data_IF_070820374229
#
_entry.id   IF_070820374229
#
_cell.length_a   1.000
_cell.length_b   1.000
_cell.length_c   1.000
_cell.angle_alpha   90.00
_cell.angle_beta   90.00
_cell.angle_gamma   90.00
#
_symmetry.space_group_name_H-M   'P 1'
#
loop_
_entity.id
_entity.type
_entity.pdbx_description
1 polymer ?
#
# COMPACT_ATOMS: atom_id res chain seq x y z
N UNK A 1 -1.24 -33.60 33.95
CA UNK A 1 0.24 -32.32 33.30
C UNK A 1 0.02 -32.26 32.27
N UNK A 2 0.41 -31.00 31.63
CA UNK A 2 -0.23 -30.25 30.76
C UNK A 2 1.25 -31.12 29.61
N UNK A 3 0.80 -30.86 28.50
CA UNK A 3 1.66 -31.60 27.24
C UNK A 3 2.50 -30.96 26.58
N UNK A 4 2.45 -29.34 26.98
CA UNK A 4 3.27 -28.69 26.49
C UNK A 4 3.57 -27.55 27.77
N UNK A 5 4.65 -27.35 28.70
CA UNK A 5 4.38 -26.85 29.74
C UNK A 5 3.95 -25.43 29.73
N UNK A 6 5.10 -24.46 28.65
CA UNK A 6 5.22 -23.59 28.39
C UNK A 6 4.20 -22.70 28.02
N UNK A 7 3.10 -23.53 27.16
CA UNK A 7 1.99 -22.91 26.73
C UNK A 7 0.48 -22.84 28.10
N UNK A 8 0.02 -21.66 27.68
CA UNK A 8 -0.68 -21.42 28.32
C UNK A 8 -2.06 -20.60 27.34
N UNK A 9 -3.42 -21.22 27.38
CA UNK A 9 -4.15 -20.51 27.32
C UNK A 9 -4.97 -19.97 27.67
N UNK A 10 -5.35 -18.65 27.35
CA UNK A 10 -6.26 -17.36 28.48
C UNK A 10 -7.37 -16.85 27.63
N UNK A 11 -8.41 -17.12 27.64
CA UNK A 11 -9.98 -16.56 27.74
C UNK A 11 -10.42 -15.37 27.30
N UNK A 12 -10.98 -14.76 26.34
CA UNK A 12 -11.75 -13.48 27.17
C UNK A 12 -12.94 -13.68 27.10
N UNK A 13 -14.27 -12.84 27.70
CA UNK A 13 -15.44 -13.80 28.28
C UNK A 13 -16.51 -13.43 26.77
N UNK A 14 -16.04 -12.63 25.77
CA UNK A 14 -16.60 -11.79 24.67
C UNK A 14 -15.90 -11.35 23.72
N UNK A 15 -16.27 -11.39 22.27
CA UNK A 15 -15.83 -10.90 21.28
C UNK A 15 -14.69 -9.75 21.66
N UNK A 16 -13.53 -9.59 21.87
CA UNK A 16 -13.00 -8.18 21.63
C UNK A 16 -12.56 -7.91 20.89
N UNK A 17 -12.10 -8.45 19.53
CA UNK A 17 -11.46 -7.90 18.38
C UNK A 17 -9.77 -8.33 18.91
N UNK A 18 -9.36 -8.37 17.65
CA UNK A 18 -7.69 -8.72 17.65
C UNK A 18 -6.83 -7.65 18.84
N UNK A 19 -7.32 -6.40 18.54
CA UNK A 19 -6.22 -5.17 19.34
C UNK A 19 -6.70 -5.85 20.95
N UNK A 20 -8.29 -5.68 21.16
CA UNK A 20 -8.32 -5.61 23.01
C UNK A 20 -7.98 -6.90 23.22
N UNK A 21 -7.75 -8.28 22.43
CA UNK A 21 -7.12 -9.15 22.58
C UNK A 21 -5.96 -9.53 22.97
N UNK A 22 -5.09 -8.45 22.10
CA UNK A 22 -3.44 -8.66 21.88
C UNK A 22 -3.03 -7.73 23.52
N UNK A 23 -3.76 -7.23 23.55
CA UNK A 23 -3.91 -6.03 25.07
C UNK A 23 -4.37 -7.26 26.30
N UNK A 24 -5.08 -7.72 26.62
CA UNK A 24 -5.27 -9.10 27.36
C UNK A 24 -4.05 -10.33 27.16
N UNK A 25 -3.65 -9.96 26.25
CA UNK A 25 -2.08 -11.32 26.15
C UNK A 25 -0.90 -10.68 27.46
N UNK A 26 -1.27 -8.85 26.77
CA UNK A 26 -0.16 -8.33 26.83
C UNK A 26 -0.23 -8.10 28.52
N UNK A 27 -1.01 -7.85 29.12
CA UNK A 27 -1.43 -7.99 30.59
C UNK A 27 -1.12 -8.88 31.07
N UNK A 28 -1.52 -10.13 30.89
CA UNK A 28 -0.98 -11.23 31.49
C UNK A 28 0.49 -11.89 31.14
N UNK A 29 1.53 -11.18 30.12
CA UNK A 29 2.72 -11.75 29.84
C UNK A 29 3.30 -11.13 31.43
N UNK A 30 4.46 -12.61 31.67
CA UNK A 30 5.37 -12.11 32.42
C UNK A 30 7.25 -11.69 32.10
N UNK A 31 7.36 -12.16 30.85
CA UNK A 31 8.34 -11.91 30.44
C UNK A 31 8.76 -10.54 29.72
N UNK A 32 10.39 -10.20 30.01
CA UNK A 32 10.78 -9.03 29.92
C UNK A 32 10.54 -8.02 28.45
N UNK A 33 10.25 -8.85 27.71
CA UNK A 33 9.96 -8.43 26.06
C UNK A 33 8.39 -8.83 25.68
N UNK A 34 7.18 -8.47 25.16
CA UNK A 34 6.67 -9.04 24.66
C UNK A 34 6.75 -9.59 23.04
N UNK A 35 6.75 -10.57 22.69
CA UNK A 35 6.75 -10.83 21.03
C UNK A 35 5.28 -11.59 20.86
N UNK A 36 4.07 -10.33 19.74
CA UNK A 36 3.22 -10.55 18.66
C UNK A 36 3.54 -11.76 17.67
N UNK A 37 3.09 -12.80 17.55
CA UNK A 37 2.25 -13.16 16.26
C UNK A 37 1.18 -13.71 16.05
N UNK A 38 0.79 -13.68 15.14
CA UNK A 38 -0.44 -14.00 14.12
C UNK A 38 -0.56 -15.96 14.61
N UNK A 39 -1.53 -16.44 14.59
CA UNK A 39 -2.20 -17.75 15.07
C UNK A 39 -2.06 -18.41 13.20
N UNK A 40 -1.44 -17.79 12.40
CA UNK A 40 -1.19 -18.36 11.00
C UNK A 40 0.53 -18.54 10.95
N UNK A 41 1.09 -18.57 11.61
CA UNK A 41 2.51 -18.34 11.03
C UNK A 41 3.58 -19.57 11.21
N UNK A 42 4.58 -19.14 10.47
CA UNK A 42 5.70 -20.31 10.74
C UNK A 42 7.18 -19.75 11.30
N UNK A 43 7.78 -19.89 12.13
CA UNK A 43 9.10 -19.11 12.70
C UNK A 43 10.20 -20.01 12.11
N UNK A 44 10.90 -18.96 11.23
CA UNK A 44 12.30 -19.43 10.38
C UNK A 44 13.38 -20.07 11.69
N UNK A 45 14.22 -20.66 11.16
CA UNK A 45 15.45 -20.61 11.85
C UNK A 45 15.98 -19.86 12.72
N UNK A 46 16.47 -19.44 13.70
CA UNK A 46 17.34 -18.44 14.87
C UNK A 46 16.57 -17.01 14.63
N UNK A 47 15.34 -16.96 14.52
CA UNK A 47 14.31 -15.75 14.16
C UNK A 47 14.17 -15.09 15.58
N UNK A 48 14.16 -15.71 16.63
CA UNK A 48 13.97 -14.65 17.91
C UNK A 48 15.20 -13.85 18.30
N UNK A 49 16.62 -14.62 18.49
CA UNK A 49 17.65 -13.99 19.20
C UNK A 49 18.02 -12.85 18.26
N UNK A 50 18.30 -12.40 17.20
CA UNK A 50 18.32 -11.07 16.79
C UNK A 50 17.38 -10.45 17.18
N UNK A 51 15.64 -10.56 17.10
CA UNK A 51 14.82 -9.61 17.99
C UNK A 51 15.04 -8.75 19.26
N UNK A 52 15.60 -10.07 20.14
CA UNK A 52 15.94 -9.65 21.58
C UNK A 52 17.23 -8.99 21.43
N UNK A 53 18.42 -9.40 20.92
CA UNK A 53 19.81 -8.98 21.04
C UNK A 53 19.11 -7.54 20.75
N UNK A 54 18.36 -6.99 19.68
CA UNK A 54 18.15 -5.74 19.25
C UNK A 54 17.58 -4.46 20.60
N UNK A 55 16.31 -5.47 21.27
CA UNK A 55 15.78 -4.39 22.36
C UNK A 55 16.36 -4.70 23.25
N UNK A 56 17.61 -5.35 23.55
CA UNK A 56 18.60 -5.55 24.74
C UNK A 56 18.94 -4.30 24.65
N UNK A 57 20.19 -3.97 23.11
CA UNK A 57 20.58 -2.84 22.89
C UNK A 57 19.99 -1.21 23.62
N UNK A 58 18.86 -1.58 22.68
CA UNK A 58 17.83 -0.21 23.00
C UNK A 58 16.09 -0.38 23.23
N UNK A 59 16.06 -0.27 24.36
CA UNK A 59 14.83 -0.85 25.75
C UNK A 59 13.53 0.02 24.45
N UNK A 60 13.48 0.75 23.87
CA UNK A 60 12.79 1.76 22.67
C UNK A 60 12.65 1.66 22.00
N UNK A 61 13.22 0.53 21.00
CA UNK A 61 13.12 0.10 20.02
C UNK A 61 12.23 -0.97 20.14
N UNK A 62 11.31 -0.74 18.60
CA UNK A 62 9.86 -2.08 18.37
C UNK A 62 10.57 -2.63 17.13
N UNK A 63 10.55 -3.97 17.22
CA UNK A 63 11.50 -4.88 16.10
C UNK A 63 10.49 -5.54 15.26
N UNK A 64 10.68 -5.57 14.07
CA UNK A 64 9.92 -6.69 13.34
C UNK A 64 10.74 -7.32 12.66
N UNK A 65 10.48 -8.70 12.47
CA UNK A 65 10.97 -9.58 11.44
C UNK A 65 10.63 -9.76 10.13
N UNK A 66 11.01 -9.57 9.12
CA UNK A 66 10.62 -10.14 7.71
C UNK A 66 9.70 -11.29 8.09
N UNK A 67 8.35 -10.31 7.04
CA UNK A 67 7.17 -11.43 7.31
C UNK A 67 7.30 -11.79 5.38
N UNK A 68 7.60 -13.40 5.75
CA UNK A 68 7.62 -14.08 4.46
C UNK A 68 5.83 -14.50 3.99
N UNK A 69 5.86 -14.84 2.94
CA UNK A 69 4.42 -15.13 2.55
C UNK A 69 4.46 -17.12 2.38
N UNK A 70 3.75 -17.21 3.40
CA UNK A 70 2.89 -18.64 3.25
C UNK A 70 1.56 -18.91 2.75
N UNK A 71 1.43 -19.18 1.22
CA UNK A 71 0.66 -19.16 0.04
C UNK A 71 -0.91 -19.74 0.72
N UNK A 72 -1.69 -19.62 0.71
CA UNK A 72 -3.28 -19.84 0.68
C UNK A 72 -3.89 -20.83 0.36
N UNK A 73 -3.20 -20.91 -1.21
CA UNK A 73 -3.71 -22.13 -1.73
C UNK A 73 -2.59 -23.49 -1.86
N UNK A 74 -1.59 -23.44 -1.65
CA UNK A 74 -0.32 -24.46 -1.98
C UNK A 74 0.85 -24.87 -0.64
N UNK A 75 0.49 -23.36 0.25
CA UNK A 75 0.95 -23.38 1.31
C UNK A 75 2.89 -23.51 1.10
N UNK A 76 3.50 -23.00 -0.36
CA UNK A 76 4.66 -22.62 -0.15
C UNK A 76 4.79 -21.44 0.33
N UNK A 77 6.15 -21.45 1.06
CA UNK A 77 7.13 -20.44 1.51
C UNK A 77 7.94 -19.54 0.58
N UNK A 78 7.71 -18.33 0.64
CA UNK A 78 8.34 -17.49 -0.08
C UNK A 78 8.32 -16.13 0.64
N UNK A 79 9.62 -14.99 0.35
CA UNK A 79 9.34 -13.69 0.16
C UNK A 79 8.42 -13.61 -0.11
N UNK A 80 8.17 -12.00 0.32
CA UNK A 80 7.39 -10.99 -0.26
C UNK A 80 7.94 -10.21 -1.68
N UNK A 81 7.21 -9.95 -2.33
CA UNK A 81 8.02 -9.24 -3.39
C UNK A 81 8.76 -7.83 -2.83
N UNK A 82 10.04 -7.64 -3.48
CA UNK A 82 11.15 -6.52 -2.99
C UNK A 82 11.60 -6.64 -1.78
N UNK A 83 11.62 -8.31 -1.17
CA UNK A 83 11.60 -9.09 0.13
C UNK A 83 12.05 -7.45 1.57
N UNK A 84 13.60 -7.25 1.86
CA UNK A 84 13.47 -5.55 2.71
C UNK A 84 13.16 -4.75 2.14
N UNK A 85 11.42 -4.20 2.56
CA UNK A 85 10.95 -2.86 2.42
C UNK A 85 10.77 -2.09 3.54
N UNK A 86 10.60 -0.96 3.14
CA UNK A 86 10.11 -0.07 4.28
C UNK A 86 8.58 0.21 4.48
N UNK A 87 7.65 -0.15 5.28
CA UNK A 87 6.75 -0.15 5.62
C UNK A 87 6.37 1.42 5.49
N UNK A 88 5.14 1.87 4.86
CA UNK A 88 4.34 3.23 4.21
C UNK A 88 2.67 2.84 4.64
N UNK A 89 1.87 3.78 3.68
CA UNK A 89 1.09 3.86 3.69
C UNK A 89 0.43 4.81 2.31
N UNK A 90 -0.77 4.69 1.58
CA UNK A 90 -1.39 5.56 1.23
C UNK A 90 -2.43 6.68 2.37
N UNK A 91 -3.00 7.71 1.40
CA UNK A 91 -3.91 8.92 1.94
C UNK A 91 -5.23 8.07 2.43
N UNK A 92 -5.38 7.07 1.66
CA UNK A 92 -6.38 6.39 2.68
C UNK A 92 -6.17 5.00 3.09
N UNK A 93 -5.27 5.03 4.16
CA UNK A 93 -4.59 4.21 5.37
C UNK A 93 -4.59 2.84 4.62
N UNK A 94 -4.11 2.33 3.56
CA UNK A 94 -4.14 1.34 2.95
C UNK A 94 -2.55 0.86 3.50
N UNK A 95 -1.76 0.08 4.12
CA UNK A 95 -0.65 -0.36 4.05
C UNK A 95 0.13 -0.22 2.63
N UNK A 96 1.27 -0.02 2.82
CA UNK A 96 1.94 -0.04 1.51
C UNK A 96 3.49 -0.46 1.96
N UNK A 97 4.55 -1.07 1.33
CA UNK A 97 5.73 -1.31 1.25
C UNK A 97 6.16 -0.56 0.22
N UNK A 98 7.65 0.20 0.40
CA UNK A 98 7.87 0.42 -0.59
C UNK A 98 9.76 0.62 -0.26
N UNK A 99 10.25 1.01 -1.73
CA UNK A 99 11.71 0.09 -1.70
C UNK A 99 12.48 1.27 -0.62
N UNK A 100 13.76 0.94 -0.09
CA UNK A 100 14.75 1.13 0.72
C UNK A 100 15.33 2.36 0.09
N UNK A 101 14.74 3.88 0.21
CA UNK A 101 16.23 5.03 -0.66
C UNK A 101 17.93 4.50 -0.96
N UNK A 102 18.32 4.54 -1.69
CA UNK A 102 19.89 4.14 -1.60
C UNK A 102 20.32 4.84 -0.52
N UNK A 103 20.47 6.48 -0.03
CA UNK A 103 21.02 6.65 0.82
C UNK A 103 20.70 6.08 2.67
N UNK A 104 19.61 5.49 2.30
CA UNK A 104 19.51 4.76 3.67
C UNK A 104 19.38 3.19 3.74
N UNK A 105 20.25 2.74 2.65
CA UNK A 105 20.69 1.32 2.62
C UNK A 105 21.84 1.23 3.43
N UNK A 106 22.15 0.12 4.06
CA UNK A 106 23.36 -0.46 5.14
C UNK A 106 23.83 -0.80 4.33
N UNK A 107 25.28 -0.71 4.85
CA UNK A 107 26.47 -0.82 4.34
C UNK A 107 26.47 -2.93 4.20
N UNK A 108 26.13 -3.27 5.03
CA UNK A 108 25.80 -4.55 5.31
C UNK A 108 24.13 -4.73 4.90
N UNK A 109 23.22 -5.35 3.91
CA UNK A 109 22.13 -5.37 4.13
C UNK A 109 21.14 -6.50 4.74
N UNK A 110 22.03 -7.38 5.29
CA UNK A 110 21.65 -7.81 6.62
C UNK A 110 21.25 -7.41 7.81
N UNK A 111 21.88 -6.09 7.72
CA UNK A 111 21.31 -5.34 9.17
C UNK A 111 20.43 -4.50 9.10
N UNK A 112 19.78 -4.58 10.47
CA UNK A 112 18.67 -3.45 10.49
C UNK A 112 18.15 -2.61 10.32
N UNK A 113 17.45 -2.14 9.98
CA UNK A 113 17.01 -0.59 9.04
C UNK A 113 15.62 -0.12 9.75
N UNK A 114 15.60 1.10 9.45
CA UNK A 114 15.01 1.79 10.22
C UNK A 114 13.27 1.04 9.27
N UNK A 115 12.06 1.20 9.55
CA UNK A 115 10.47 0.95 9.17
C UNK A 115 9.61 2.62 9.64
N UNK A 116 9.14 2.97 9.04
CA UNK A 116 8.00 4.17 8.97
C UNK A 116 7.03 3.55 9.67
N UNK A 117 6.49 2.34 9.47
CA UNK A 117 5.48 1.55 9.82
C UNK A 117 5.26 0.06 9.51
N UNK A 118 4.88 -0.09 10.84
CA UNK A 118 4.85 -1.67 10.49
C UNK A 118 3.62 -2.91 10.12
N UNK A 119 3.54 -3.62 9.12
CA UNK A 119 2.62 -4.25 8.91
C UNK A 119 1.69 -4.11 10.07
N UNK A 120 2.34 -4.79 11.47
CA UNK A 120 0.98 -4.81 12.97
C UNK A 120 1.27 -6.17 13.17
N UNK A 121 0.84 -7.31 12.20
CA UNK A 121 0.72 -9.00 13.10
C UNK A 121 2.30 -9.35 13.97
N UNK A 122 3.50 -9.01 13.64
CA UNK A 122 4.34 -9.54 13.77
C UNK A 122 5.41 -8.96 14.24
N UNK A 123 5.64 -8.49 15.66
CA UNK A 123 6.59 -7.61 16.36
C UNK A 123 6.75 -7.97 17.80
N UNK A 124 8.40 -7.19 18.14
CA UNK A 124 8.51 -7.60 19.95
C UNK A 124 8.72 -6.34 20.24
N UNK A 125 8.40 -5.97 21.42
CA UNK A 125 8.81 -4.90 22.65
C UNK A 125 9.13 -5.08 23.52
N UNK A 126 9.76 -4.25 24.23
CA UNK A 126 9.69 -4.39 25.62
C UNK A 126 9.08 -3.82 26.63
N UNK A 127 8.26 -5.12 27.36
CA UNK A 127 7.12 -5.10 28.15
C UNK A 127 6.78 -3.92 29.05
N UNK A 128 7.75 -3.02 28.96
CA UNK A 128 7.87 -1.95 30.15
C UNK A 128 7.33 -0.60 29.02
N UNK A 129 8.23 -0.56 28.08
CA UNK A 129 7.81 0.44 26.80
C UNK A 129 6.90 0.76 26.49
N UNK A 130 6.19 -0.89 25.73
CA UNK A 130 4.69 -0.87 25.37
C UNK A 130 3.81 -0.10 26.81
N UNK A 131 4.06 -0.48 27.92
CA UNK A 131 2.98 0.20 28.74
C UNK A 131 3.05 1.52 28.99
N UNK A 132 4.26 2.08 29.02
CA UNK A 132 4.66 3.23 28.95
C UNK A 132 4.14 3.94 27.44
N UNK A 133 3.74 3.40 26.67
CA UNK A 133 3.38 3.80 25.49
C UNK A 133 2.04 4.01 25.24
N UNK A 134 0.99 3.25 26.67
CA UNK A 134 -0.05 3.02 26.75
C UNK A 134 -0.81 2.18 26.19
N UNK A 135 -0.03 0.93 25.66
CA UNK A 135 -0.61 -0.11 24.80
C UNK A 135 -1.45 0.47 23.25
N UNK A 136 -2.06 -0.23 23.02
CA UNK A 136 -3.13 0.10 22.12
C UNK A 136 -4.30 0.99 22.23
N UNK A 137 -4.38 1.85 21.44
CA UNK A 137 -5.99 2.18 22.08
C UNK A 137 -7.10 1.36 22.01
N UNK A 138 -7.53 1.16 23.32
CA UNK A 138 -8.99 0.16 23.85
C UNK A 138 -10.06 0.60 22.54
N UNK A 139 -10.29 1.61 22.30
CA UNK A 139 -11.19 1.91 21.60
C UNK A 139 -11.08 1.42 20.05
N UNK A 140 -10.63 1.41 19.64
CA UNK A 140 -10.32 0.22 18.32
C UNK A 140 -10.99 -0.53 18.30
N UNK A 141 -11.43 -1.30 17.59
CA UNK A 141 -12.48 -2.55 17.42
C UNK A 141 -11.86 -3.35 16.53
N UNK A 142 -12.33 -4.70 16.61
CA UNK A 142 -11.89 -5.59 15.68
C UNK A 142 -11.03 -6.13 14.75
N UNK A 143 -10.86 -5.21 13.98
CA UNK A 143 -9.11 -4.87 13.31
C UNK A 143 -9.43 -3.86 11.94
N UNK A 144 -7.85 -3.21 12.34
CA UNK A 144 -7.04 -2.24 11.71
C UNK A 144 -6.85 -0.86 12.27
N UNK A 145 -5.89 -0.17 12.24
CA UNK A 145 -5.46 0.89 13.02
C UNK A 145 -4.49 1.02 13.91
N UNK A 146 -4.41 -0.80 14.56
CA UNK A 146 -3.38 -0.45 15.34
C UNK A 146 -1.97 -0.25 15.01
N UNK A 147 -1.75 -0.66 14.01
CA UNK A 147 -0.41 -0.78 13.37
C UNK A 147 0.41 0.60 13.15
N UNK A 148 -1.04 1.60 12.45
CA UNK A 148 -0.27 2.97 12.34
C UNK A 148 -0.24 3.56 13.92
N UNK A 149 -1.57 3.56 15.32
CA UNK A 149 -1.40 4.30 16.34
C UNK A 149 0.18 4.07 16.88
N UNK A 150 0.48 2.21 17.29
CA UNK A 150 2.01 1.91 17.66
C UNK A 150 3.30 2.65 17.07
N UNK A 151 2.83 2.77 15.46
CA UNK A 151 4.07 3.03 14.39
C UNK A 151 4.53 4.62 14.81
N UNK A 152 3.28 5.13 15.15
CA UNK A 152 3.54 6.80 15.21
C UNK A 152 3.52 7.04 16.60
N UNK A 153 3.17 6.83 17.99
CA UNK A 153 3.40 6.73 19.04
C UNK A 153 5.35 6.18 19.06
N UNK A 154 5.31 5.17 18.81
CA UNK A 154 6.93 4.79 19.42
C UNK A 154 7.85 5.66 18.50
N UNK A 155 7.60 6.39 17.12
CA UNK A 155 8.44 6.77 16.73
C UNK A 155 8.21 8.59 16.65
N UNK A 156 7.07 9.19 17.66
CA UNK A 156 6.83 10.62 17.45
C UNK A 156 7.52 10.61 19.17
N UNK A 157 6.89 9.78 20.09
CA UNK A 157 7.51 9.31 21.52
C UNK A 157 8.91 9.04 22.21
N UNK A 158 9.83 9.04 21.50
CA UNK A 158 11.17 8.95 21.16
C UNK A 158 11.84 7.42 21.23
N UNK A 159 11.34 6.42 21.04
CA UNK A 159 11.09 5.24 20.25
C UNK A 159 11.82 5.03 18.79
N UNK A 160 12.08 3.76 18.16
CA UNK A 160 12.68 3.41 17.05
C UNK A 160 11.47 2.41 16.90
N UNK A 161 11.50 2.00 15.47
CA UNK A 161 11.05 1.06 14.70
C UNK A 161 12.04 0.13 13.73
N UNK A 162 12.35 -0.56 13.74
CA UNK A 162 13.37 -1.34 12.92
C UNK A 162 12.71 -3.02 12.63
N UNK A 163 12.83 -2.84 11.58
CA UNK A 163 12.91 -4.30 10.46
C UNK A 163 14.38 -5.57 10.89
N UNK A 164 14.40 -6.25 10.72
CA UNK A 164 15.54 -7.29 11.25
C UNK A 164 15.25 -8.11 10.00
N UNK A 165 16.10 -8.03 9.16
CA UNK A 165 16.75 -9.01 7.73
C UNK A 165 16.62 -10.44 8.62
N UNK A 166 17.66 -10.44 9.26
CA UNK A 166 18.07 -11.66 9.71
C UNK A 166 17.02 -12.43 10.83
N UNK A 167 15.75 -11.99 10.81
CA UNK A 167 14.92 -12.57 11.92
C UNK A 167 13.83 -12.71 10.29
N UNK A 168 13.18 -13.81 10.28
CA UNK A 168 12.05 -14.21 9.11
C UNK A 168 10.99 -14.73 10.02
N UNK A 169 9.92 -14.81 9.54
CA UNK A 169 8.36 -15.31 9.59
C UNK A 169 7.46 -15.13 8.71
N UNK A 170 7.18 -16.89 8.39
CA UNK A 170 5.98 -16.72 7.17
C UNK A 170 4.73 -16.70 8.01
N UNK A 171 4.15 -16.18 7.10
CA UNK A 171 2.47 -15.68 7.46
C UNK A 171 1.62 -16.41 6.33
N UNK A 172 0.40 -16.77 6.76
CA UNK A 172 -1.03 -16.86 5.40
C UNK A 172 -1.46 -15.47 5.14
N UNK A 173 -1.03 -15.27 4.19
CA UNK A 173 -2.36 -14.22 3.29
C UNK A 173 -3.50 -14.64 3.08
N UNK A 174 -4.63 -14.25 3.74
CA UNK A 174 -5.82 -14.91 3.76
C UNK A 174 -6.58 -14.74 2.43
N UNK A 175 -7.29 -15.38 1.19
CA UNK A 175 -7.68 -15.27 0.45
C UNK A 175 -8.74 -13.92 0.56
N UNK A 176 -9.70 -14.35 1.55
CA UNK A 176 -10.67 -13.66 2.09
C UNK A 176 -10.83 -13.82 3.55
N UNK A 177 -11.63 -12.59 4.03
CA UNK A 177 -12.04 -12.76 5.48
C UNK A 177 -12.76 -13.53 5.93
N UNK A 178 -12.55 -14.85 6.71
CA UNK A 178 -13.60 -15.90 6.92
C UNK A 178 -14.57 -15.86 7.93
N UNK A 179 -14.19 -14.66 9.24
CA UNK A 179 -14.93 -14.35 10.35
C UNK A 179 -15.65 -13.46 10.18
N UNK A 180 -16.93 -13.23 10.79
CA UNK A 180 -18.11 -12.09 11.07
C UNK A 180 -17.36 -10.89 11.77
N UNK A 181 -17.96 -9.61 11.25
CA UNK A 181 -17.42 -8.84 11.91
C UNK A 181 -18.90 -7.88 12.73
N UNK A 182 -18.92 -7.67 13.53
CA UNK A 182 -20.33 -7.40 14.61
C UNK A 182 -20.64 -6.01 13.95
N UNK A 183 -21.85 -6.03 14.00
CA UNK A 183 -22.74 -4.67 12.75
C UNK A 183 -22.32 -3.15 13.96
N UNK A 184 -22.26 -2.23 12.97
CA UNK A 184 -22.01 -0.93 13.66
C UNK A 184 -19.90 -1.13 13.70
N UNK A 185 -19.43 -1.99 13.28
CA UNK A 185 -18.20 -1.79 13.46
C UNK A 185 -17.71 -1.37 12.10
N UNK A 186 -16.75 -0.50 12.33
CA UNK A 186 -16.15 -0.15 10.65
C UNK A 186 -14.67 0.18 10.98
N UNK A 187 -14.14 0.07 9.79
CA UNK A 187 -12.83 0.46 9.65
C UNK A 187 -12.40 1.81 10.11
N UNK A 188 -13.25 2.16 9.21
CA UNK A 188 -13.24 3.88 9.41
C UNK A 188 -13.36 4.48 10.52
N UNK A 189 -14.17 3.82 11.50
CA UNK A 189 -13.87 4.65 12.76
C UNK A 189 -12.59 4.50 13.76
N UNK A 190 -12.11 3.66 13.33
CA UNK A 190 -10.76 2.94 14.02
C UNK A 190 -9.85 3.55 13.52
N UNK A 191 -9.42 3.97 12.10
CA UNK A 191 -8.58 5.11 11.33
C UNK A 191 -8.70 6.59 11.77
N UNK A 192 -10.20 6.85 11.94
CA UNK A 192 -10.22 8.39 12.45
C UNK A 192 -9.85 8.38 13.71
N UNK A 193 -10.32 7.51 14.42
CA UNK A 193 -9.46 7.53 15.97
C UNK A 193 -7.84 7.66 15.71
N UNK A 194 -7.19 7.19 15.25
CA UNK A 194 -5.81 7.18 14.98
C UNK A 194 -5.31 8.59 14.11
N UNK A 195 -6.10 9.29 13.35
CA UNK A 195 -6.07 10.36 12.58
C UNK A 195 -6.11 11.42 13.63
N UNK A 196 -7.31 11.79 13.97
CA UNK A 196 -7.62 12.75 15.07
C UNK A 196 -6.38 12.62 15.95
N UNK A 197 -6.08 11.82 16.85
CA UNK A 197 -5.37 11.74 17.52
C UNK A 197 -3.42 11.37 17.09
N UNK A 198 -2.99 11.51 16.46
CA UNK A 198 -1.80 11.01 15.96
C UNK A 198 -1.14 12.48 14.97
N UNK A 199 -2.07 12.21 13.39
CA UNK A 199 -2.03 12.73 12.11
C UNK A 199 -1.96 14.15 12.24
N UNK A 200 -2.14 15.21 13.03
CA UNK A 200 -2.51 16.47 13.00
C UNK A 200 -3.10 17.48 11.80
N UNK A 201 -2.42 17.97 11.02
CA UNK A 201 -3.08 18.63 9.98
C UNK A 201 -3.16 17.43 8.73
N UNK A 202 -2.32 16.55 8.58
CA UNK A 202 -2.44 15.64 7.65
C UNK A 202 -3.57 14.49 7.77
N UNK A 203 -4.39 14.79 8.81
CA UNK A 203 -5.94 13.55 8.93
C UNK A 203 -6.79 14.56 7.32
N UNK A 204 -6.84 15.99 7.37
CA UNK A 204 -7.35 15.80 6.03
C UNK A 204 -6.95 15.88 5.08
N UNK A 205 -5.98 15.01 4.32
CA UNK A 205 -5.62 14.60 3.69
C UNK A 205 -6.07 13.01 3.21
N UNK A 206 -6.54 12.28 4.23
CA UNK A 206 -7.26 11.11 4.12
C UNK A 206 -8.98 11.71 4.18
N UNK A 207 -9.38 13.14 4.72
CA UNK A 207 -11.14 13.32 4.47
C UNK A 207 -11.28 13.67 2.93
N UNK A 208 -10.50 14.62 2.58
CA UNK A 208 -10.16 15.08 1.26
C UNK A 208 -10.48 13.58 0.48
N UNK A 209 -9.95 12.56 0.67
CA UNK A 209 -10.48 11.07 -0.12
C UNK A 209 -11.73 10.51 0.29
N UNK A 210 -11.36 10.42 1.23
CA UNK A 210 -12.96 9.79 2.24
C UNK A 210 -13.78 11.12 2.66
N UNK A 211 -14.99 11.97 2.46
CA UNK A 211 -15.56 12.63 2.61
C UNK A 211 -16.14 12.34 4.03
N UNK A 212 -16.85 11.10 4.24
CA UNK A 212 -17.92 10.56 4.95
C UNK A 212 -16.90 10.49 6.38
N UNK A 213 -15.84 10.22 6.15
CA UNK A 213 -14.95 10.39 7.73
C UNK A 213 -15.12 11.88 8.58
N UNK A 214 -15.51 13.04 7.84
CA UNK A 214 -15.57 13.90 8.60
C UNK A 214 -16.85 14.35 9.22
N UNK A 215 -17.90 13.71 9.17
CA UNK A 215 -19.30 13.49 10.22
C UNK A 215 -19.05 11.98 10.64
N UNK A 216 -18.07 11.34 10.29
CA UNK A 216 -18.24 9.91 11.13
C UNK A 216 -17.68 10.17 12.43
N UNK A 217 -18.53 9.85 13.76
CA UNK A 217 -17.86 10.29 15.07
C UNK A 217 -16.72 9.06 15.20
N UNK A 218 -15.78 9.53 15.97
CA UNK A 218 -14.55 8.82 16.33
C UNK A 218 -14.90 7.95 17.48
N UNK A 219 -15.42 8.48 18.16
CA UNK A 219 -16.15 8.23 19.83
C UNK A 219 -15.37 9.42 20.76
N UNK A 220 -14.99 8.83 21.82
CA UNK A 220 -13.72 9.78 22.91
C UNK A 220 -12.78 9.51 22.19
N UNK A 221 -11.90 10.54 22.16
CA UNK A 221 -10.12 10.39 22.35
C UNK A 221 -10.00 11.21 22.73
N UNK A 222 -10.44 12.10 24.10
CA UNK A 222 -9.50 12.41 24.55
C UNK A 222 -8.39 12.25 25.74
N UNK A 223 -8.82 10.56 26.17
CA UNK A 223 -7.78 9.73 26.96
C UNK A 223 -6.61 9.88 26.33
N UNK A 224 -6.75 9.45 24.62
CA UNK A 224 -5.49 9.44 24.08
C UNK A 224 -4.52 10.67 23.60
N UNK A 225 -5.78 11.44 23.27
CA UNK A 225 -5.01 13.16 23.07
C UNK A 225 -4.24 13.53 24.67
N UNK A 226 -4.94 12.80 25.84
CA UNK A 226 -4.06 13.17 26.87
C UNK A 226 -2.36 12.64 26.61
N UNK A 227 -2.76 10.83 26.89
CA UNK A 227 -1.74 9.88 26.97
C UNK A 227 -0.37 10.62 25.99
N UNK A 228 -0.72 11.41 24.28
CA UNK A 228 0.07 11.77 23.66
C UNK A 228 0.60 13.17 24.07
N UNK A 229 0.03 13.99 25.04
CA UNK A 229 0.59 14.94 25.33
C UNK A 229 1.42 14.98 26.68
N UNK A 230 0.97 13.67 27.75
CA UNK A 230 1.89 13.72 28.63
C UNK A 230 3.52 12.81 28.09
N UNK A 231 3.33 12.37 27.08
CA UNK A 231 4.65 11.42 26.47
C UNK A 231 5.53 12.69 25.74
N UNK A 232 5.11 13.85 25.16
CA UNK A 232 5.87 14.77 25.01
C UNK A 232 6.21 14.37 23.92
N UNK A 233 5.56 13.84 23.06
CA UNK A 233 5.55 13.19 21.90
C UNK A 233 5.94 14.59 20.17
N UNK A 234 6.80 14.09 19.64
CA UNK A 234 6.88 15.61 18.35
C UNK A 234 5.63 15.16 17.52
N UNK A 235 5.63 16.35 16.86
CA UNK A 235 4.22 16.06 15.51
C UNK A 235 4.34 15.39 14.68
N UNK A 236 3.44 15.26 13.86
CA UNK A 236 2.94 13.98 13.25
C UNK A 236 4.07 14.87 11.78
N UNK A 237 4.40 16.20 11.47
CA UNK A 237 5.01 16.81 10.45
C UNK A 237 6.52 16.34 10.80
N UNK A 238 6.93 16.50 11.84
CA UNK A 238 8.22 16.20 12.30
C UNK A 238 8.12 14.05 11.35
N UNK A 239 7.22 13.60 11.78
CA UNK A 239 7.51 12.31 11.98
C UNK A 239 7.79 12.12 9.99
N UNK A 240 6.17 12.84 9.26
CA UNK A 240 6.59 12.94 7.67
C UNK A 240 7.69 13.40 6.95
N UNK A 241 8.33 14.54 7.71
CA UNK A 241 9.36 14.61 7.46
C UNK A 241 10.61 14.04 7.76
N UNK A 242 10.98 13.78 8.66
CA UNK A 242 12.39 12.60 9.10
C UNK A 242 11.81 11.85 9.29
N UNK A 243 10.89 10.77 9.29
CA UNK A 243 11.03 9.43 9.45
C UNK A 243 10.59 8.83 7.81
N UNK A 244 8.91 9.50 7.70
CA UNK A 244 8.51 8.91 6.66
C UNK A 244 8.45 10.26 5.46
N UNK A 245 10.03 10.22 4.85
CA UNK A 245 10.46 11.79 4.00
C UNK A 245 10.36 11.26 2.06
N UNK A 246 10.44 9.31 2.19
CA UNK A 246 9.73 9.17 1.11
C UNK A 246 8.67 8.39 0.93
N UNK A 247 7.89 8.53 1.79
CA UNK A 247 6.49 7.95 1.37
C UNK A 247 5.28 9.20 0.00
N UNK A 248 5.69 10.68 0.80
CA UNK A 248 5.22 11.46 -0.43
C UNK A 248 5.56 10.94 -2.06
N UNK A 249 7.01 10.74 -2.21
CA UNK A 249 7.72 10.59 -3.20
C UNK A 249 6.37 9.62 -4.51
N UNK A 250 5.85 8.60 -3.47
CA UNK A 250 4.75 7.20 -4.06
C UNK A 250 3.37 7.71 -3.86
N UNK A 251 3.08 8.62 -2.44
CA UNK A 251 2.07 8.60 -2.15
C UNK A 251 2.08 10.41 -1.48
N UNK A 252 1.75 11.15 -2.63
CA UNK A 252 1.66 12.50 -1.88
C UNK A 252 0.50 12.45 -1.81
N UNK A 253 0.24 13.94 -0.36
CA UNK A 253 -0.81 13.79 0.06
C UNK A 253 -1.53 14.94 -0.72
N UNK A 254 -1.19 15.32 -1.67
CA UNK A 254 -1.84 16.17 -2.80
C UNK A 254 -1.59 15.27 -4.14
N UNK A 255 -2.11 15.05 -5.11
CA UNK A 255 -1.46 14.24 -6.25
C UNK A 255 -1.12 15.57 -7.38
N UNK A 256 -0.10 15.45 -8.38
CA UNK A 256 0.00 16.50 -8.97
C UNK A 256 -1.20 16.32 -10.27
N UNK A 257 -1.20 17.08 -10.96
CA UNK A 257 -2.29 16.95 -12.07
C UNK A 257 -1.92 16.18 -13.10
N UNK A 258 -2.79 15.02 -13.41
CA UNK A 258 -3.02 14.01 -14.91
C UNK A 258 -2.66 14.75 -15.70
N UNK A 259 -1.55 14.24 -16.85
CA UNK A 259 -0.82 15.00 -18.06
C UNK A 259 -1.93 14.91 -19.12
N UNK A 260 -2.69 14.35 -19.32
CA UNK A 260 -4.27 14.05 -20.53
C UNK A 260 -5.06 12.85 -19.49
N UNK A 261 -6.03 13.20 -20.56
CA UNK A 261 -7.29 12.74 -19.96
C UNK A 261 -8.32 11.97 -20.74
N UNK A 262 -9.12 11.38 -20.73
CA UNK A 262 -10.55 11.38 -21.93
C UNK A 262 -10.36 10.43 -22.81
N UNK A 263 -10.76 10.11 -24.16
CA UNK A 263 -10.63 8.91 -24.84
C UNK A 263 -9.77 9.11 -25.64
N UNK A 264 -9.19 7.59 -25.84
CA UNK A 264 -7.42 7.55 -26.47
C UNK A 264 -8.15 6.64 -28.01
N UNK A 265 -8.17 7.88 -28.69
CA UNK A 265 -8.56 7.40 -30.90
C UNK A 265 -7.57 7.65 -31.20
N UNK A 266 -7.52 6.40 -32.43
CA UNK A 266 -6.56 6.16 -33.14
C UNK A 266 -7.06 6.52 -34.46
N UNK A 267 -6.06 7.42 -34.80
CA UNK A 267 -6.07 8.36 -35.77
C UNK A 267 -6.43 7.13 -37.03
N UNK A 268 -5.55 6.42 -37.11
CA UNK A 268 -5.57 5.35 -38.33
C UNK A 268 -7.20 4.07 -38.55
N UNK A 269 -7.67 4.15 -37.89
CA UNK A 269 -9.00 3.06 -37.98
C UNK A 269 -10.12 3.98 -37.57
N UNK A 270 -9.66 5.05 -36.97
CA UNK A 270 -11.05 6.24 -36.04
C UNK A 270 -11.65 5.40 -35.20
N UNK A 271 -11.39 4.32 -34.60
CA UNK A 271 -11.51 3.70 -32.90
C UNK A 271 -11.34 4.19 -32.26
N UNK A 272 -12.04 4.27 -30.91
CA UNK A 272 -11.29 4.22 -29.56
C UNK A 272 -11.06 3.09 -29.12
N UNK A 273 -9.60 3.12 -27.82
CA UNK A 273 -9.57 2.31 -26.87
C UNK A 273 -10.66 1.88 -25.70
N UNK A 274 -10.90 1.22 -25.46
CA UNK A 274 -12.23 0.09 -24.96
C UNK A 274 -11.60 -1.05 -24.08
N UNK A 275 -12.15 -1.69 -22.77
CA UNK A 275 -11.50 -2.21 -22.07
C UNK A 275 -13.17 -3.36 -21.61
N UNK A 276 -13.82 -3.22 -22.38
CA UNK A 276 -15.33 -3.76 -21.69
C UNK A 276 -15.24 -4.38 -20.52
N UNK A 277 -16.19 -3.07 -19.55
CA UNK A 277 -15.98 -3.56 -17.80
C UNK A 277 -14.46 -2.98 -17.09
N UNK A 278 -13.34 -3.36 -18.10
CA UNK A 278 -11.75 -3.10 -17.32
C UNK A 278 -11.52 -4.11 -15.84
N UNK A 279 -12.00 -4.88 -16.49
CA UNK A 279 -11.20 -6.20 -15.31
C UNK A 279 -9.65 -6.74 -15.31
N UNK A 280 -9.17 -7.11 -14.62
CA UNK A 280 -8.09 -7.63 -14.54
C UNK A 280 -7.97 -8.47 -15.08
N UNK A 281 -7.36 -8.31 -16.29
CA UNK A 281 -5.88 -9.39 -17.22
C UNK A 281 -6.99 -9.09 -19.04
N UNK A 282 -8.04 -7.94 -18.66
CA UNK A 282 -8.47 -7.89 -20.45
C UNK A 282 -7.71 -7.36 -21.22
N UNK A 283 -7.76 -7.43 -21.94
CA UNK A 283 -6.91 -6.69 -23.06
C UNK A 283 -7.70 -5.84 -23.86
N UNK A 284 -6.63 -4.68 -23.82
CA UNK A 284 -7.11 -3.33 -24.53
C UNK A 284 -7.61 -3.52 -26.16
N UNK A 285 -8.86 -3.13 -26.31
CA UNK A 285 -9.70 -3.08 -27.91
C UNK A 285 -9.96 -1.82 -28.35
N UNK A 286 -9.99 -2.21 -29.20
CA UNK A 286 -10.62 -0.91 -30.38
C UNK A 286 -12.37 -1.34 -30.69
N UNK A 287 -13.06 0.00 -30.26
CA UNK A 287 -14.43 -0.28 -30.39
C UNK A 287 -15.31 1.11 -30.85
N UNK A 288 -16.33 1.30 -31.47
CA UNK A 288 -16.92 2.86 -31.96
C UNK A 288 -17.31 3.37 -30.83
N UNK A 289 -16.20 5.00 -31.36
CA UNK A 289 -16.50 6.29 -29.86
C UNK A 289 -17.32 6.05 -29.35
N UNK A 290 -17.60 6.16 -28.10
CA UNK A 290 -19.03 6.54 -27.49
C UNK A 290 -19.44 8.42 -27.24
N UNK A 291 -18.05 8.62 -26.80
CA UNK A 291 -18.08 10.06 -27.03
C UNK A 291 -19.14 10.55 -25.92
N UNK A 292 -19.60 9.64 -24.95
CA UNK A 292 -20.71 9.83 -23.36
C UNK A 292 -22.04 9.80 -24.10
N UNK A 293 -22.26 9.53 -25.60
CA UNK A 293 -23.66 9.49 -26.46
C UNK A 293 -24.31 7.82 -26.39
N UNK A 294 -23.94 6.88 -26.27
CA UNK A 294 -23.85 5.64 -26.05
C UNK A 294 -24.89 5.21 -24.93
N UNK A 295 -25.85 3.82 -25.31
CA UNK A 295 -26.41 3.52 -24.39
C UNK A 295 -25.84 2.78 -23.19
N UNK A 296 -26.04 2.38 -22.02
CA UNK A 296 -25.24 2.26 -21.08
C UNK A 296 -24.87 0.81 -20.99
N UNK A 297 -26.06 0.46 -22.09
CA UNK A 297 -26.31 -1.16 -22.70
C UNK A 297 -25.14 -2.00 -22.91
N UNK A 298 -23.90 -1.35 -23.69
CA UNK A 298 -22.94 -2.07 -24.38
C UNK A 298 -21.61 -1.63 -23.28
N UNK A 299 -21.62 -1.74 -22.16
CA UNK A 299 -20.49 -1.51 -21.39
C UNK A 299 -19.14 -0.76 -21.49
N UNK A 300 -19.30 0.04 -22.58
CA UNK A 300 -17.98 0.73 -22.89
C UNK A 300 -17.32 1.18 -22.12
N UNK A 301 -16.41 1.08 -21.78
CA UNK A 301 -14.89 1.49 -20.88
C UNK A 301 -13.70 2.18 -21.58
N UNK A 302 -14.25 3.69 -22.48
CA UNK A 302 -13.34 4.38 -23.42
C UNK A 302 -13.26 5.62 -22.40
N UNK A 303 -12.69 5.68 -21.26
CA UNK A 303 -12.25 7.40 -20.15
C UNK A 303 -11.22 6.40 -19.60
N UNK A 304 -9.88 6.95 -19.98
CA UNK A 304 -8.51 6.89 -19.72
C UNK A 304 -7.95 8.15 -18.71
N UNK A 305 -7.15 8.00 -18.19
CA UNK A 305 -6.38 9.20 -17.56
C UNK A 305 -5.28 8.93 -17.11
N UNK A 306 -3.68 9.59 -18.57
CA UNK A 306 -2.68 9.63 -18.00
C UNK A 306 -2.09 10.01 -17.17
N UNK A 307 -1.59 9.73 -15.66
CA UNK A 307 -1.70 9.98 -14.35
C UNK A 307 -0.12 10.83 -14.99
N UNK A 308 0.06 11.37 -13.33
CA UNK A 308 1.66 11.95 -12.94
C UNK A 308 2.32 10.85 -12.65
N UNK A 309 2.12 9.67 -12.45
CA UNK A 309 2.94 8.50 -12.47
C UNK A 309 3.19 8.20 -13.72
N UNK A 310 3.37 8.73 -14.45
CA UNK A 310 3.78 8.37 -16.10
C UNK A 310 2.55 6.84 -16.26
N UNK A 311 1.86 6.81 -15.73
CA UNK A 311 0.96 5.47 -15.71
C UNK A 311 -0.29 5.84 -16.92
N UNK A 312 -0.87 4.51 -17.73
CA UNK A 312 -2.31 5.02 -18.21
C UNK A 312 -3.27 3.97 -17.57
N UNK A 313 -4.41 4.73 -16.69
CA UNK A 313 -5.28 4.22 -16.13
C UNK A 313 -6.96 4.24 -16.61
N UNK A 314 -8.31 3.65 -16.24
CA UNK A 314 -9.57 3.51 -16.98
C UNK A 314 -9.80 4.39 -15.86
N UNK A 315 -10.66 5.42 -15.65
CA UNK A 315 -11.53 6.30 -15.15
C UNK A 315 -11.07 7.37 -15.39
N UNK A 316 -12.15 8.87 -15.03
CA UNK A 316 -11.27 10.32 -14.83
C UNK A 316 -10.42 10.44 -13.96
N UNK A 317 -9.66 11.62 -13.90
CA UNK A 317 -8.85 11.59 -13.37
C UNK A 317 -8.77 11.75 -11.58
N UNK A 318 -10.09 11.75 -11.10
CA UNK A 318 -10.85 11.68 -9.54
C UNK A 318 -10.74 10.47 -9.62
N UNK A 319 -11.33 9.99 -10.01
CA UNK A 319 -11.97 8.33 -10.22
C UNK A 319 -11.02 6.98 -10.57
N UNK A 320 -9.68 7.17 -11.19
CA UNK A 320 -9.34 6.12 -12.10
C UNK A 320 -9.05 5.01 -10.88
N UNK A 321 -9.20 3.78 -11.93
CA UNK A 321 -8.71 2.48 -11.23
C UNK A 321 -7.78 1.96 -10.94
N UNK A 322 -7.58 1.29 -9.66
CA UNK A 322 -5.82 0.15 -9.60
C UNK A 322 -5.52 0.02 -10.58
N UNK A 323 -5.75 0.02 -11.95
CA UNK A 323 -5.27 -1.14 -13.07
C UNK A 323 -4.54 -0.49 -14.01
N UNK A 324 -3.54 -0.68 -14.31
CA UNK A 324 -2.53 0.12 -15.29
C UNK A 324 -3.18 -0.67 -16.57
N UNK A 325 -2.22 0.03 -17.95
CA UNK A 325 -1.70 -0.82 -18.85
C UNK A 325 -0.53 -1.33 -18.94
N UNK A 326 -0.27 -2.88 -19.02
CA UNK A 326 0.58 -3.47 -18.82
C UNK A 326 0.46 -4.12 -20.17
N UNK A 327 1.89 -4.64 -20.73
CA UNK A 327 3.08 -5.14 -22.03
C UNK A 327 4.01 -5.80 -21.52
N UNK A 328 3.62 -7.17 -21.43
CA UNK A 328 4.98 -7.97 -21.47
C UNK A 328 6.21 -7.96 -22.74
N UNK A 329 5.32 -8.27 -23.75
CA UNK A 329 6.76 -7.75 -24.50
C UNK A 329 6.44 -6.81 -25.50
N UNK A 330 7.29 -6.17 -26.72
CA UNK A 330 7.13 -5.40 -27.78
C UNK A 330 5.45 -6.27 -28.44
N UNK A 331 5.48 -7.83 -28.90
CA UNK A 331 4.28 -7.89 -29.96
C UNK A 331 2.46 -8.63 -28.78
N UNK A 332 2.74 -8.24 -27.86
CA UNK A 332 2.30 -8.63 -26.50
C UNK A 332 1.07 -7.56 -26.48
N UNK A 333 -0.07 -8.43 -26.74
CA UNK A 333 -1.45 -7.41 -26.59
C UNK A 333 -1.33 -6.65 -25.32
N UNK A 334 -1.67 -4.92 -25.19
CA UNK A 334 -1.72 -4.72 -23.92
C UNK A 334 -2.67 -4.67 -23.30
N UNK A 335 -2.89 -5.32 -21.91
CA UNK A 335 -3.25 -5.98 -20.94
C UNK A 335 -3.93 -5.02 -19.66
N UNK A 336 -4.84 -4.65 -19.13
CA UNK A 336 -5.33 -4.42 -17.49
C UNK A 336 -4.31 -5.01 -16.33
N UNK A 337 -3.48 -4.65 -15.85
CA UNK A 337 -2.93 -5.56 -14.73
C UNK A 337 -2.56 -4.78 -13.40
N UNK A 338 -2.75 -5.29 -12.16
CA UNK A 338 -2.52 -3.95 -11.21
C UNK A 338 -1.72 -3.22 -11.03
N UNK A 339 -1.99 -2.27 -10.64
CA UNK A 339 -1.00 -1.00 -10.59
C UNK A 339 0.46 -0.80 -9.84
N UNK A 340 1.54 -0.55 -9.90
CA UNK A 340 2.64 -0.65 -8.82
C UNK A 340 3.57 1.06 -9.34
N UNK A 341 3.34 1.28 -8.05
CA UNK A 341 4.13 2.84 -8.41
C UNK A 341 6.44 2.70 -8.91
N UNK A 342 6.24 2.11 -9.47
CA UNK A 342 7.53 1.52 -10.47
C UNK A 342 7.49 1.66 -12.13
N UNK A 343 8.42 2.50 -12.57
CA UNK A 343 8.44 2.72 -13.95
C UNK A 343 8.60 1.48 -15.03
N UNK A 344 9.31 -0.11 -14.38
CA UNK A 344 9.82 -0.99 -15.08
C UNK A 344 8.58 -1.80 -16.30
N UNK A 345 7.53 -1.93 -15.45
CA UNK A 345 6.31 -2.91 -16.63
C UNK A 345 5.62 -2.18 -17.44
N UNK A 346 4.96 -0.69 -16.55
CA UNK A 346 4.15 0.32 -17.32
C UNK A 346 4.28 0.90 -18.35
N UNK A 347 3.51 0.70 -19.98
CA UNK A 347 4.00 1.07 -20.86
C UNK A 347 4.43 3.12 -20.38
N UNK A 348 5.62 3.55 -20.47
CA UNK A 348 5.89 4.78 -20.18
C UNK A 348 5.39 5.25 -22.14
N UNK A 349 5.00 6.67 -21.70
CA UNK A 349 4.27 7.14 -22.92
C UNK A 349 5.02 8.39 -22.88
N UNK A 350 5.47 8.89 -24.11
CA UNK A 350 6.55 9.68 -25.12
C UNK A 350 5.45 10.70 -25.76
N UNK A 351 4.78 11.78 -24.60
CA UNK A 351 3.84 12.64 -25.74
C UNK A 351 5.06 13.65 -26.64
N UNK A 352 4.95 13.20 -27.91
CA UNK A 352 5.50 14.30 -28.83
C UNK A 352 4.63 15.02 -28.84
N UNK A 353 4.50 16.64 -28.60
CA UNK A 353 3.75 17.64 -29.16
C UNK A 353 4.19 17.40 -30.72
N UNK A 354 3.79 17.71 -31.46
CA UNK A 354 3.57 18.17 -33.10
C UNK A 354 2.80 19.17 -33.30
N UNK A 355 3.35 20.51 -33.18
CA UNK A 355 2.41 21.63 -33.71
C UNK A 355 1.97 21.81 -34.99
N UNK A 356 1.04 20.87 -35.27
CA UNK A 356 0.70 20.88 -37.01
C UNK A 356 -0.86 21.65 -36.33
N UNK A 357 -0.55 22.83 -36.42
CA UNK A 357 -1.53 23.73 -36.22
C UNK A 357 -2.73 23.58 -35.65
N UNK A 358 -3.31 22.61 -35.18
CA UNK A 358 -4.49 23.04 -34.05
C UNK A 358 -4.91 21.39 -33.07
N UNK A 359 -4.11 20.67 -33.17
CA UNK A 359 -3.91 19.36 -32.43
C UNK A 359 -2.59 18.62 -31.96
N UNK A 360 -2.98 18.52 -31.00
CA UNK A 360 -1.72 17.74 -30.15
C UNK A 360 -1.84 16.02 -30.48
N UNK A 361 -0.98 16.07 -30.86
CA UNK A 361 -0.84 13.81 -31.17
C UNK A 361 0.44 13.25 -30.15
N UNK A 362 -0.33 12.42 -29.94
CA UNK A 362 0.41 11.68 -28.47
C UNK A 362 0.80 10.25 -29.14
N UNK A 363 2.07 9.82 -29.18
CA UNK A 363 2.61 8.37 -29.16
C UNK A 363 2.93 7.62 -28.34
N UNK A 364 2.17 6.27 -27.49
CA UNK A 364 2.63 5.81 -27.05
C UNK A 364 3.80 4.75 -27.02
N UNK A 365 5.08 4.88 -26.01
CA UNK A 365 6.18 4.43 -26.67
C UNK A 365 7.08 3.54 -25.89
N UNK A 366 6.40 1.96 -25.53
CA UNK A 366 7.13 1.20 -24.53
C UNK A 366 8.68 1.03 -24.65
N UNK A 367 9.41 1.86 -23.76
CA UNK A 367 10.27 1.90 -23.38
C UNK A 367 11.73 0.86 -23.10
N UNK A 368 11.03 -0.42 -22.74
CA UNK A 368 12.07 -1.62 -22.20
C UNK A 368 12.29 -2.32 -24.22
N UNK A 369 10.94 -2.12 -24.57
CA UNK A 369 11.27 -3.51 -25.72
C UNK A 369 10.92 -2.58 -27.32
N UNK A 370 11.36 -1.28 -27.17
CA UNK A 370 11.77 -0.23 -28.69
C UNK A 370 10.48 -0.95 -29.67
N UNK A 371 9.18 -0.48 -28.95
CA UNK A 371 8.33 -0.99 -29.72
C UNK A 371 7.13 0.60 -29.79
N UNK A 372 6.07 0.83 -30.99
CA UNK A 372 4.92 1.46 -30.62
C UNK A 372 3.64 0.70 -30.56
N UNK A 373 2.51 0.93 -30.26
CA UNK A 373 1.20 0.90 -30.34
C UNK A 373 0.81 0.15 -31.41
N UNK A 374 0.43 -0.36 -32.25
CA UNK A 374 -0.08 -0.90 -33.67
C UNK A 374 -1.10 -1.90 -33.35
N UNK A 375 -1.71 -0.97 -34.31
CA UNK A 375 -3.53 -2.27 -34.45
C UNK A 375 -3.67 -3.03 -35.35
N UNK A 376 -3.57 -4.09 -35.31
CA UNK A 376 -4.71 -5.35 -36.37
C UNK A 376 -5.24 -6.32 -35.00
N UNK A 377 -6.30 -5.58 -35.33
CA UNK A 377 -7.84 -6.41 -34.70
C UNK A 377 -7.28 -6.33 -32.83
N UNK A 378 -6.50 -6.29 -32.47
CA UNK A 378 -5.41 -5.96 -31.15
C UNK A 378 -4.55 -5.19 -30.90
N UNK A 379 -4.40 -4.35 -30.27
CA UNK A 379 -3.07 -3.57 -30.10
C UNK A 379 -2.26 -4.21 -29.45
N UNK A 380 -1.28 -4.08 -30.59
CA UNK A 380 0.30 -4.61 -29.94
C UNK A 380 1.25 -3.77 -30.41
N UNK A 381 2.37 -3.82 -29.94
CA UNK A 381 3.61 -2.78 -30.05
C UNK A 381 4.29 -3.52 -31.22
N UNK A 382 4.74 -2.70 -31.97
CA UNK A 382 5.24 -3.05 -33.34
C UNK A 382 6.78 -1.89 -32.91
N UNK A 383 8.02 -3.31 -33.92
CA UNK A 383 9.39 -2.70 -33.81
C UNK A 383 9.40 -2.44 -35.95
N UNK A 384 9.78 -0.85 -35.70
CA UNK A 384 10.37 -0.41 -36.87
C UNK A 384 11.63 -0.70 -37.12
N UNK A 385 11.92 -0.99 -37.97
CA UNK A 385 13.66 -1.00 -38.44
C UNK A 385 13.09 -0.16 -39.56
N UNK A 386 14.06 0.85 -39.83
CA UNK A 386 14.07 1.45 -40.91
C UNK A 386 13.81 2.94 -40.45
N UNK A 387 14.57 3.72 -40.72
CA UNK A 387 13.92 5.58 -41.06
C UNK A 387 12.95 5.67 -41.67
N UNK A 388 12.13 5.59 -41.23
CA UNK A 388 10.91 6.16 -41.65
C UNK A 388 9.58 6.25 -40.81
N UNK A 389 9.06 7.67 -40.67
CA UNK A 389 8.09 7.94 -39.94
C UNK A 389 6.84 6.98 -39.86
N UNK A 390 6.88 6.22 -38.73
CA UNK A 390 5.34 5.34 -38.72
C UNK A 390 4.54 5.73 -37.19
N UNK A 391 4.34 6.90 -37.27
CA UNK A 391 3.71 7.47 -36.07
C UNK A 391 1.99 7.04 -36.22
N UNK A 392 2.02 6.28 -34.58
CA UNK A 392 0.32 6.29 -34.37
C UNK A 392 0.21 7.22 -34.08
N UNK A 393 -0.79 7.84 -34.75
CA UNK A 393 -0.75 9.29 -34.30
C UNK A 393 -2.30 8.78 -32.70
N UNK A 394 -2.04 9.66 -31.72
CA UNK A 394 -3.56 9.53 -30.93
C UNK A 394 -4.13 10.66 -30.63
N UNK A 395 -4.76 11.03 -30.75
CA UNK A 395 -5.97 12.38 -30.47
C UNK A 395 -6.61 12.17 -29.14
N UNK A 396 -6.34 13.28 -27.91
CA UNK A 396 -7.34 13.14 -26.81
C UNK A 396 -8.58 14.41 -27.11
#
# INVERSE_FOLDING_TARGET
MALFPSVRILRTKKREGLIRTRMLGASAAIGDVITFLDSHCEANVNWLPPLLDRIARNRKTIVCPMIDVIDHDDFRYETQAGDAMRGAFDWELYYKRIPIPPELQKADPSDPFESPVMAGGLFAVDRKWFWELGGYDPGLEIWGGEQYEISFKVWMCGGRMEDIPCSRVGHIYRKYVPYKVPAGVSLARNLKRVAEVWMDEYAEYIYQRRPEYRHLSSGDVAAQKKLRSSLNCKSFRWFMTKIAWDLPKFYPPVEPPAAAWGEIRNVGTGLCADTKHGALGSPLRLESCVRGRGEAAWNNMQVFTFTWREDIRPGDPQHTKKFCFDAVSHTSPVTLYDCHSMKATSVEVTVSKRDTGQQSVIVFVHIETVGFLNTHDSIAIERSMYSGVLASNVRF
#
